data_IF_335353352723
#
_entry.id   IF_335353352723
#
_cell.length_a   1.000
_cell.length_b   1.000
_cell.length_c   1.000
_cell.angle_alpha   90.00
_cell.angle_beta   90.00
_cell.angle_gamma   90.00
#
_symmetry.space_group_name_H-M   'P 1'
#
loop_
_entity.id
_entity.type
_entity.pdbx_description
1 polymer ?
#
# COMPACT_ATOMS: atom_id res chain seq x y z
N UNK A 1 -8.28 -30.71 26.13
CA UNK A 1 -7.86 -29.33 26.39
C UNK A 1 -7.57 -28.17 25.57
N UNK A 2 -8.41 -27.28 25.50
CA UNK A 2 -8.35 -26.15 24.27
C UNK A 2 -7.27 -25.49 24.98
N UNK A 3 -6.33 -24.85 24.06
CA UNK A 3 -4.98 -23.78 24.19
C UNK A 3 -5.64 -22.66 23.91
N UNK A 4 -6.45 -21.82 24.82
CA UNK A 4 -6.61 -20.27 24.67
C UNK A 4 -5.42 -19.20 24.27
N UNK A 5 -5.31 -19.33 23.23
CA UNK A 5 -4.52 -18.50 21.78
C UNK A 5 -5.29 -16.99 22.79
N UNK A 6 -4.40 -16.38 24.04
CA UNK A 6 -4.60 -14.84 24.38
C UNK A 6 -4.24 -13.89 22.83
N UNK A 7 -4.89 -13.89 22.15
CA UNK A 7 -5.06 -12.50 21.14
C UNK A 7 -4.66 -11.63 22.16
N UNK A 8 -2.85 -10.68 21.95
CA UNK A 8 -3.02 -9.61 22.54
C UNK A 8 -3.22 -8.83 21.57
N UNK A 9 -4.43 -8.13 21.74
CA UNK A 9 -4.54 -6.63 20.81
C UNK A 9 -3.54 -6.01 20.33
N UNK A 10 -3.48 -6.67 19.20
CA UNK A 10 -2.49 -6.63 17.97
C UNK A 10 -2.75 -4.88 17.51
N UNK A 11 -2.28 -4.01 18.74
CA UNK A 11 -2.62 -2.34 18.08
C UNK A 11 -1.09 -1.87 17.77
N UNK A 12 -0.67 -1.03 16.98
CA UNK A 12 0.55 -0.78 16.87
C UNK A 12 0.99 -0.19 18.78
N UNK A 13 2.77 -1.11 18.51
CA UNK A 13 3.33 -0.50 19.70
C UNK A 13 3.01 0.82 20.30
N UNK A 14 2.38 0.90 21.77
CA UNK A 14 2.21 2.70 22.16
C UNK A 14 4.14 2.96 23.01
N UNK A 15 5.12 1.77 22.69
CA UNK A 15 6.55 2.21 22.98
C UNK A 15 6.87 2.99 22.13
N UNK A 16 7.72 4.17 22.40
CA UNK A 16 8.79 4.84 21.77
C UNK A 16 10.07 4.29 20.69
N UNK A 17 9.86 3.45 20.37
CA UNK A 17 10.56 2.60 20.03
C UNK A 17 10.29 3.07 18.19
N UNK A 18 11.53 3.20 17.37
CA UNK A 18 11.76 3.54 15.59
C UNK A 18 10.50 2.29 14.86
N UNK A 19 9.84 2.92 14.00
CA UNK A 19 9.02 2.26 13.35
C UNK A 19 9.05 2.57 11.81
N UNK A 20 9.57 1.39 10.85
CA UNK A 20 10.18 1.99 9.79
C UNK A 20 8.45 1.50 8.82
N UNK A 21 8.48 2.42 7.63
CA UNK A 21 7.65 2.06 6.54
C UNK A 21 8.28 2.16 5.38
N UNK A 22 7.67 1.23 4.19
CA UNK A 22 8.29 0.96 3.01
C UNK A 22 6.84 1.08 2.35
N UNK A 23 7.39 1.29 1.28
CA UNK A 23 6.35 1.16 -0.33
C UNK A 23 7.15 1.30 -1.65
N UNK A 24 6.81 0.45 -2.54
CA UNK A 24 7.16 0.07 -3.63
C UNK A 24 6.57 -0.37 -4.33
N UNK A 25 4.83 -0.06 -4.43
CA UNK A 25 4.08 -0.12 -5.26
C UNK A 25 4.06 0.33 -6.22
N UNK A 26 4.99 1.31 -6.66
CA UNK A 26 5.04 1.92 -7.90
C UNK A 26 6.74 2.06 -8.41
N UNK A 27 6.71 2.98 -9.34
CA UNK A 27 8.28 2.64 -10.04
C UNK A 27 8.74 3.71 -8.58
N UNK A 28 8.45 4.29 -7.93
CA UNK A 28 9.06 4.83 -6.43
C UNK A 28 9.69 3.60 -5.96
N UNK A 29 10.63 4.03 -4.74
CA UNK A 29 11.14 3.69 -3.79
C UNK A 29 10.91 4.53 -2.69
N UNK A 30 9.59 4.65 -1.43
CA UNK A 30 9.41 5.40 -1.11
C UNK A 30 9.53 4.40 0.81
N UNK A 31 10.67 5.01 1.62
CA UNK A 31 11.14 4.34 2.89
C UNK A 31 10.98 5.66 4.06
N UNK A 32 10.43 5.41 5.22
CA UNK A 32 10.31 6.25 6.48
C UNK A 32 10.46 5.71 7.22
N UNK A 33 11.83 6.28 7.87
CA UNK A 33 11.92 5.92 9.77
C UNK A 33 11.43 7.31 10.32
N UNK A 34 10.47 6.66 11.27
CA UNK A 34 10.17 7.60 12.35
C UNK A 34 10.73 7.10 13.62
N UNK A 35 11.73 7.85 14.27
CA UNK A 35 12.25 7.86 15.36
C UNK A 35 12.56 9.53 16.61
N UNK A 36 12.01 9.04 17.92
CA UNK A 36 12.33 10.11 18.57
C UNK A 36 10.89 11.42 18.17
N UNK A 37 10.21 11.20 17.72
CA UNK A 37 8.99 11.90 16.57
C UNK A 37 9.27 12.38 16.32
N UNK A 38 10.53 12.10 14.78
CA UNK A 38 11.41 12.66 13.58
C UNK A 38 10.60 11.67 12.84
N UNK A 39 10.58 11.97 11.72
CA UNK A 39 10.32 11.51 9.80
C UNK A 39 11.78 11.93 9.23
N UNK A 40 12.29 10.63 9.22
CA UNK A 40 12.94 10.57 7.77
C UNK A 40 12.46 10.25 6.80
N UNK A 41 12.34 11.18 5.76
CA UNK A 41 12.10 10.05 4.29
C UNK A 41 12.66 10.03 3.17
N UNK A 42 12.91 9.02 2.67
CA UNK A 42 13.30 8.80 1.01
C UNK A 42 12.52 8.32 0.38
N UNK A 43 11.96 8.88 -1.07
CA UNK A 43 11.14 8.99 -1.91
C UNK A 43 11.81 9.18 -2.91
N UNK A 44 12.26 8.41 -4.20
CA UNK A 44 12.48 8.43 -5.26
C UNK A 44 11.98 7.37 -6.40
N UNK A 45 12.03 8.41 -7.27
CA UNK A 45 11.81 7.15 -8.82
C UNK A 45 12.35 6.57 -9.26
N UNK A 46 13.08 5.09 -8.58
CA UNK A 46 13.83 4.19 -9.14
C UNK A 46 13.88 3.52 -9.96
N UNK A 47 12.00 3.41 -10.65
CA UNK A 47 12.29 2.46 -11.54
C UNK A 47 11.65 1.16 -11.12
N UNK A 48 12.88 0.68 -11.90
CA UNK A 48 12.69 -1.03 -11.30
C UNK A 48 14.32 -1.59 -10.68
N UNK A 49 15.08 -0.49 -10.62
CA UNK A 49 16.23 -0.15 -9.58
C UNK A 49 15.41 -1.07 -7.91
N UNK A 50 14.55 -0.77 -7.44
CA UNK A 50 14.10 -1.07 -5.93
C UNK A 50 14.75 -1.88 -5.34
N UNK A 51 15.18 -3.17 -5.73
CA UNK A 51 15.78 -4.39 -5.44
C UNK A 51 16.95 -4.35 -4.81
N UNK A 52 17.47 -3.48 -5.95
CA UNK A 52 18.91 -2.37 -5.65
C UNK A 52 19.70 -1.57 -4.43
N UNK A 53 18.28 -1.26 -4.37
CA UNK A 53 18.41 0.12 -3.71
C UNK A 53 17.75 0.51 -2.25
N UNK A 54 16.80 -0.82 -1.71
CA UNK A 54 16.29 -0.42 -0.66
C UNK A 54 17.05 -0.90 0.22
N UNK A 55 17.44 -1.90 0.71
CA UNK A 55 18.60 -2.20 1.56
C UNK A 55 19.54 -0.96 1.43
N UNK A 56 20.42 -0.42 1.60
CA UNK A 56 21.12 0.37 0.99
C UNK A 56 20.45 2.18 1.77
N UNK A 57 18.98 2.13 1.15
CA UNK A 57 18.47 3.39 1.55
C UNK A 57 18.08 2.68 3.17
N UNK A 58 17.52 1.92 3.41
CA UNK A 58 17.37 1.49 4.55
C UNK A 58 18.55 1.68 5.76
N UNK A 59 19.97 1.47 5.59
CA UNK A 59 20.97 1.35 5.86
C UNK A 59 21.61 2.79 6.78
N UNK A 60 21.19 3.35 5.27
CA UNK A 60 21.76 4.61 5.67
C UNK A 60 20.98 5.29 6.73
N UNK A 61 19.61 5.48 6.12
CA UNK A 61 18.30 5.87 7.49
C UNK A 61 18.95 5.57 8.74
N UNK A 62 19.00 3.96 9.28
CA UNK A 62 19.01 3.74 10.01
C UNK A 62 20.46 4.20 11.13
N UNK A 63 21.75 3.97 10.12
CA UNK A 63 22.94 4.73 10.70
C UNK A 63 22.97 6.04 10.97
N UNK A 64 22.17 7.08 9.72
CA UNK A 64 21.78 8.96 9.93
C UNK A 64 20.71 8.54 11.66
N UNK A 65 20.08 7.60 11.95
CA UNK A 65 19.37 7.70 13.18
C UNK A 65 20.12 7.00 14.28
N UNK A 66 21.54 6.26 14.11
CA UNK A 66 22.23 5.48 14.82
C UNK A 66 21.53 4.40 15.64
N UNK A 67 20.18 3.55 15.03
CA UNK A 67 19.88 2.46 15.48
C UNK A 67 19.97 1.19 14.27
N UNK A 68 19.84 0.02 14.67
CA UNK A 68 19.73 -1.43 13.87
C UNK A 68 18.14 -1.83 13.03
N UNK A 69 18.23 -3.20 12.92
CA UNK A 69 16.64 -3.49 13.05
C UNK A 69 16.40 -4.00 13.82
N UNK A 70 17.24 -4.85 14.74
CA UNK A 70 16.32 -5.05 16.55
C UNK A 70 15.99 -3.77 17.34
N UNK A 71 16.34 -2.43 16.80
CA UNK A 71 15.51 -1.92 17.84
C UNK A 71 14.61 -1.15 17.32
N UNK A 72 14.00 -1.95 16.16
CA UNK A 72 12.38 -1.32 15.48
C UNK A 72 11.17 -2.01 16.37
N UNK A 73 10.72 -0.80 16.61
CA UNK A 73 9.19 -1.99 17.19
C UNK A 73 8.08 -2.02 16.06
N UNK A 74 8.05 -1.54 15.10
CA UNK A 74 6.82 -1.80 14.06
C UNK A 74 7.69 -1.89 12.48
N UNK A 75 7.02 -2.51 11.43
CA UNK A 75 6.89 -2.15 10.00
C UNK A 75 6.23 -2.11 9.78
N UNK A 76 5.67 -1.25 8.98
CA UNK A 76 4.79 -1.06 8.11
C UNK A 76 4.79 -1.51 6.52
N UNK A 77 4.56 -1.95 5.48
CA UNK A 77 4.47 -1.82 4.42
C UNK A 77 3.35 -2.00 3.52
N UNK A 78 3.43 -1.52 2.26
CA UNK A 78 2.15 -1.34 0.89
C UNK A 78 2.06 -2.69 1.26
N UNK A 79 0.61 -2.75 1.29
CA UNK A 79 -0.13 -4.46 1.45
C UNK A 79 0.00 -4.87 -0.65
N UNK A 80 -0.45 -3.44 -1.25
CA UNK A 80 -1.12 -3.59 -2.33
C UNK A 80 -2.87 -3.16 -2.44
N UNK A 81 -3.32 -3.09 -3.47
CA UNK A 81 -2.77 -3.22 -5.05
C UNK A 81 -1.89 -2.46 -5.72
N UNK A 82 -0.99 -2.78 -6.36
CA UNK A 82 0.06 -2.28 -7.09
C UNK A 82 1.19 -2.95 -8.50
N UNK A 83 2.33 -2.48 -8.49
CA UNK A 83 3.18 -3.10 -9.14
C UNK A 83 4.12 -4.37 -8.64
N UNK A 84 3.17 -5.65 -9.27
CA UNK A 84 3.81 -6.71 -8.40
C UNK A 84 4.64 -7.10 -8.17
N UNK A 85 5.83 -7.27 -8.94
CA UNK A 85 7.55 -7.28 -8.71
C UNK A 85 7.53 -6.13 -7.32
N UNK A 86 7.71 -5.45 -7.46
CA UNK A 86 7.98 -4.43 -6.14
C UNK A 86 6.98 -4.66 -5.13
N UNK A 87 6.06 -4.89 -5.16
CA UNK A 87 5.24 -5.44 -3.72
C UNK A 87 5.85 -6.39 -2.86
N UNK A 88 6.77 -7.52 -3.97
CA UNK A 88 6.90 -8.31 -3.10
C UNK A 88 8.63 -8.02 -2.63
N UNK A 89 9.39 -7.10 -3.60
CA UNK A 89 9.92 -6.62 -3.23
C UNK A 89 10.31 -6.26 -1.67
N UNK A 90 9.09 -5.04 -1.51
CA UNK A 90 8.45 -4.16 -0.40
C UNK A 90 8.33 -5.54 1.09
N UNK A 91 7.51 -6.40 0.65
CA UNK A 91 7.32 -7.55 2.28
C UNK A 91 8.36 -8.42 2.22
N UNK A 92 8.77 -9.00 1.23
CA UNK A 92 10.28 -9.58 1.35
C UNK A 92 10.89 -9.11 2.29
N UNK A 93 11.90 -7.40 2.30
CA UNK A 93 12.92 -6.98 3.07
C UNK A 93 11.68 -6.25 3.88
N UNK A 94 10.71 -6.11 4.20
CA UNK A 94 9.70 -5.98 5.50
C UNK A 94 10.22 -7.28 6.49
N UNK A 95 9.32 -8.73 5.75
CA UNK A 95 9.44 -9.82 6.51
C UNK A 95 11.45 -10.55 6.96
N UNK A 96 12.28 -10.16 5.89
CA UNK A 96 13.51 -10.25 6.53
C UNK A 96 14.20 -9.45 7.74
N UNK A 97 13.42 -8.16 7.63
CA UNK A 97 13.86 -7.33 8.31
C UNK A 97 13.36 -7.87 9.92
N UNK A 98 11.76 -8.13 9.95
CA UNK A 98 11.20 -8.50 10.89
C UNK A 98 11.56 -9.74 11.67
N UNK A 99 11.78 -10.53 11.02
CA UNK A 99 11.46 -12.03 11.56
C UNK A 99 12.78 -12.45 12.67
N UNK A 100 14.10 -12.01 12.47
CA UNK A 100 14.84 -12.13 12.94
C UNK A 100 14.89 -11.73 14.83
N UNK A 101 13.50 -10.80 14.83
CA UNK A 101 13.33 -10.24 16.51
C UNK A 101 12.03 -9.79 16.56
N UNK A 102 11.46 -10.90 15.64
CA UNK A 102 9.66 -11.13 15.83
C UNK A 102 8.91 -9.70 15.96
N UNK A 103 9.55 -8.85 15.07
CA UNK A 103 8.78 -7.43 14.74
C UNK A 103 7.99 -7.28 14.47
N UNK A 104 6.75 -6.92 15.18
CA UNK A 104 5.45 -6.58 14.30
C UNK A 104 5.30 -5.90 12.86
N UNK A 105 4.26 -6.71 12.38
CA UNK A 105 4.21 -6.15 10.58
C UNK A 105 2.69 -5.32 10.34
N UNK A 106 2.95 -3.89 9.79
CA UNK A 106 1.46 -3.09 9.73
C UNK A 106 1.21 -3.47 8.01
N UNK A 107 0.40 -4.40 7.70
CA UNK A 107 0.21 -4.04 5.76
C UNK A 107 -1.05 -3.10 6.02
N UNK A 108 -0.65 -2.11 4.94
CA UNK A 108 -1.46 -0.89 4.75
C UNK A 108 -1.86 -1.44 3.35
N UNK A 109 -3.50 -1.02 2.64
CA UNK A 109 -3.65 -1.38 1.59
C UNK A 109 -3.53 -0.03 0.83
N UNK A 110 -3.04 -0.24 -0.25
CA UNK A 110 -2.27 1.09 -1.15
C UNK A 110 -3.77 2.26 -1.58
N UNK A 111 -4.64 1.84 -1.91
CA UNK A 111 -5.71 2.62 -2.18
C UNK A 111 -6.14 3.29 -0.91
N UNK A 112 -6.30 2.88 0.25
CA UNK A 112 -6.15 3.00 1.70
C UNK A 112 -5.46 4.07 1.85
N UNK A 113 -4.35 4.40 1.82
CA UNK A 113 -3.34 4.97 2.03
C UNK A 113 -3.55 5.85 0.91
N UNK A 114 -3.76 5.97 -0.63
CA UNK A 114 -4.00 7.14 -1.36
C UNK A 114 -5.38 8.00 -1.08
N UNK A 115 -6.31 7.47 -0.58
CA UNK A 115 -7.74 7.99 -0.35
C UNK A 115 -7.52 8.66 0.72
N UNK A 116 -6.47 8.64 1.82
CA UNK A 116 -6.04 9.56 3.09
C UNK A 116 -5.51 10.47 2.90
N UNK A 117 -5.08 11.18 1.68
CA UNK A 117 -4.43 12.47 1.58
C UNK A 117 -5.47 13.19 1.41
N UNK A 118 -6.77 12.95 0.79
CA UNK A 118 -8.00 13.75 0.58
C UNK A 118 -8.34 14.12 1.90
N UNK A 119 -8.97 15.56 2.28
CA UNK A 119 -9.55 16.07 2.92
C UNK A 119 -11.38 15.27 3.39
N UNK A 120 -11.55 15.24 4.32
CA UNK A 120 -12.49 14.92 4.88
C UNK A 120 -13.62 14.48 3.55
N UNK A 121 -13.92 13.75 3.24
CA UNK A 121 -15.52 13.31 2.39
C UNK A 121 -16.00 12.39 2.41
N UNK A 122 -17.62 12.57 2.17
CA UNK A 122 -18.49 10.92 2.15
C UNK A 122 -17.85 10.51 1.02
N UNK A 123 -17.49 10.91 -0.16
CA UNK A 123 -17.62 9.29 -1.52
C UNK A 123 -16.43 10.52 -2.27
N UNK A 124 -15.36 9.53 -1.97
CA UNK A 124 -14.10 9.87 -3.19
C UNK A 124 -13.52 8.41 -3.96
N UNK A 125 -12.75 8.82 -4.96
CA UNK A 125 -12.32 7.69 -5.73
C UNK A 125 -10.61 7.40 -5.30
N UNK A 126 -10.01 6.27 -4.88
CA UNK A 126 -9.10 6.23 -5.13
C UNK A 126 -8.66 4.92 -6.27
N UNK A 127 -7.79 5.51 -6.91
CA UNK A 127 -7.50 4.80 -8.35
C UNK A 127 -5.89 4.62 -8.43
N UNK A 128 -5.44 3.72 -8.66
CA UNK A 128 -4.39 3.47 -9.04
C UNK A 128 -3.83 2.50 -10.83
N UNK A 129 -2.86 2.69 -11.12
CA UNK A 129 -2.16 2.20 -12.61
C UNK A 129 -2.36 0.53 -12.33
N UNK A 130 -3.16 0.04 -12.61
CA UNK A 130 -2.93 -1.70 -12.91
C UNK A 130 -2.63 -2.02 -14.04
N UNK A 131 -1.55 -1.43 -14.91
CA UNK A 131 -1.16 -1.64 -16.63
C UNK A 131 -2.30 -2.07 -17.43
N UNK A 132 -1.62 -2.34 -18.64
CA UNK A 132 -2.71 -2.60 -19.58
C UNK A 132 -3.78 -2.46 -19.97
N UNK A 133 -3.58 -1.00 -19.40
CA UNK A 133 -5.51 -0.28 -20.06
C UNK A 133 -6.29 -0.80 -19.11
N UNK A 134 -5.73 -1.17 -16.92
CA UNK A 134 -6.76 -1.15 -16.15
C UNK A 134 -6.07 -0.40 -15.25
N UNK A 135 -7.08 -0.01 -14.42
CA UNK A 135 -6.75 0.52 -12.95
C UNK A 135 -7.43 -0.57 -12.03
N UNK A 136 -6.35 -0.24 -10.24
CA UNK A 136 -7.26 -0.49 -9.08
C UNK A 136 -7.76 0.45 -8.87
N UNK A 137 -9.01 0.20 -8.42
CA UNK A 137 -9.92 1.11 -7.42
C UNK A 137 -10.73 0.67 -6.83
N UNK A 138 -10.88 1.62 -5.77
CA UNK A 138 -12.18 1.49 -4.74
C UNK A 138 -12.42 2.91 -3.83
N UNK A 139 -13.82 2.41 -3.81
CA UNK A 139 -14.75 4.43 -3.24
C UNK A 139 -14.31 4.03 -1.78
N UNK A 140 -14.31 5.58 -1.12
CA UNK A 140 -14.21 5.42 0.08
C UNK A 140 -14.90 6.92 0.62
N UNK A 141 -15.39 6.85 1.97
CA UNK A 141 -15.97 7.91 3.18
C UNK A 141 -14.83 8.12 3.63
N UNK A 142 -14.15 9.24 3.83
CA UNK A 142 -12.80 9.56 4.00
C UNK A 142 -12.82 9.84 5.60
N UNK A 143 -14.37 11.30 5.66
CA UNK A 143 -14.85 11.29 7.07
C UNK A 143 -15.13 10.31 8.08
N UNK A 144 -15.80 9.19 7.58
CA UNK A 144 -15.70 8.06 8.74
C UNK A 144 -14.90 7.35 8.50
N UNK A 145 -13.64 7.03 7.40
CA UNK A 145 -13.41 6.26 7.41
C UNK A 145 -13.42 4.18 6.92
N UNK A 146 -14.36 4.90 6.15
CA UNK A 146 -15.05 3.52 5.91
C UNK A 146 -14.58 3.35 4.16
N UNK A 147 -14.42 2.19 3.96
CA UNK A 147 -14.23 1.94 2.39
C UNK A 147 -15.74 1.19 1.80
N UNK A 148 -16.32 1.54 0.78
CA UNK A 148 -17.75 1.91 0.17
C UNK A 148 -17.64 1.17 -0.43
N UNK A 149 -16.55 0.52 -1.24
CA UNK A 149 -16.60 -0.34 -2.17
C UNK A 149 -15.58 -1.40 -2.20
N UNK A 150 -15.61 -3.19 -2.36
CA UNK A 150 -14.65 -3.76 -2.50
C UNK A 150 -13.50 -3.35 -3.66
N UNK A 151 -12.19 -3.84 -3.17
CA UNK A 151 -10.91 -3.51 -4.26
C UNK A 151 -11.21 -4.16 -5.71
N UNK A 152 -11.11 -3.45 -6.44
CA UNK A 152 -11.73 -3.88 -8.03
C UNK A 152 -10.22 -3.65 -8.70
N UNK A 153 -10.32 -4.31 -10.18
CA UNK A 153 -9.62 -3.94 -10.97
C UNK A 153 -10.53 -4.29 -12.62
N UNK A 154 -10.53 -2.47 -13.57
CA UNK A 154 -11.19 -2.82 -14.77
C UNK A 154 -10.25 -1.64 -15.11
N UNK A 155 -11.55 -1.25 -16.55
CA UNK A 155 -10.99 -0.06 -17.23
C UNK A 155 -11.75 1.00 -16.21
N UNK A 156 -10.90 2.59 -16.57
CA UNK A 156 -11.16 3.51 -15.86
C UNK A 156 -12.22 3.97 -16.27
N UNK A 157 -12.79 3.51 -17.35
CA UNK A 157 -14.06 4.56 -18.43
C UNK A 157 -15.03 3.76 -17.87
N UNK A 158 -15.14 2.82 -16.92
CA UNK A 158 -16.39 1.73 -16.90
C UNK A 158 -16.50 1.82 -15.00
N UNK A 159 -15.85 2.79 -14.69
CA UNK A 159 -15.89 3.25 -12.85
C UNK A 159 -17.06 3.91 -12.89
N UNK A 160 -17.98 3.56 -12.38
CA UNK A 160 -19.89 4.06 -11.83
C UNK A 160 -19.46 4.33 -9.93
N UNK A 161 -19.74 5.46 -10.39
CA UNK A 161 -20.29 5.81 -8.27
C UNK A 161 -21.21 5.13 -7.61
N UNK A 162 -20.79 4.48 -6.22
CA UNK A 162 -22.01 3.75 -5.72
C UNK A 162 -22.90 4.50 -5.74
N UNK A 163 -24.20 3.68 -5.76
CA UNK A 163 -25.45 3.90 -5.45
C UNK A 163 -26.02 4.95 -4.47
N UNK A 164 -26.59 6.40 -4.44
CA UNK A 164 -27.25 7.09 -3.84
C UNK A 164 -25.67 8.14 -3.40
N UNK A 165 -24.98 7.72 -3.90
CA UNK A 165 -23.24 8.46 -3.37
C UNK A 165 -23.01 9.69 -4.34
N UNK A 166 -22.70 10.47 -4.04
CA UNK A 166 -22.56 11.57 -5.28
C UNK A 166 -21.09 11.73 -5.05
N UNK A 167 -19.77 11.90 -5.85
CA UNK A 167 -18.62 11.67 -6.00
C UNK A 167 -18.56 13.46 -5.43
N UNK A 168 -17.67 13.52 -4.40
CA UNK A 168 -16.43 14.67 -4.50
C UNK A 168 -15.29 14.99 -5.00
N UNK A 169 -14.40 13.62 -5.43
CA UNK A 169 -13.32 13.98 -6.35
C UNK A 169 -12.64 12.70 -5.48
N UNK A 170 -11.10 12.34 -6.38
CA UNK A 170 -10.75 11.22 -6.83
C UNK A 170 -8.93 11.39 -6.71
N UNK A 171 -8.20 10.37 -6.14
CA UNK A 171 -7.10 10.27 -5.87
C UNK A 171 -5.93 9.25 -6.76
N UNK A 172 -4.58 9.54 -6.88
CA UNK A 172 -4.25 8.39 -7.64
C UNK A 172 -3.27 8.56 -8.51
N UNK A 173 -2.40 7.59 -9.27
CA UNK A 173 -1.63 7.71 -10.47
C UNK A 173 -2.60 7.63 -11.24
N UNK A 174 -3.64 6.77 -11.51
CA UNK A 174 -4.51 6.34 -12.18
C UNK A 174 -5.51 7.92 -13.59
N UNK A 175 -5.37 9.13 -12.00
CA UNK A 175 -6.08 10.45 -12.94
C UNK A 175 -4.59 11.24 -14.10
N UNK A 176 -3.44 10.56 -13.99
CA UNK A 176 -2.20 10.98 -14.72
C UNK A 176 -2.39 10.48 -16.28
N UNK A 177 -3.43 9.13 -16.07
CA UNK A 177 -3.60 8.58 -17.58
C UNK A 177 -4.02 8.79 -18.78
N UNK A 178 -3.96 8.48 -19.84
CA UNK A 178 -4.71 9.14 -20.80
C UNK A 178 -6.06 8.63 -20.75
N UNK A 179 -6.41 7.41 -20.53
CA UNK A 179 -7.37 6.86 -19.96
C UNK A 179 -7.79 6.69 -19.03
N UNK A 180 -8.48 7.95 -18.21
CA UNK A 180 -8.48 8.37 -16.86
C UNK A 180 -10.14 8.28 -15.79
N UNK A 181 -9.98 7.63 -15.00
CA UNK A 181 -11.17 7.49 -14.56
C UNK A 181 -11.73 9.10 -14.89
N UNK A 182 -13.71 8.96 -15.27
CA UNK A 182 -14.57 10.02 -15.30
C UNK A 182 -14.96 10.91 -14.35
N UNK A 183 -14.19 11.21 -13.43
CA UNK A 183 -14.25 11.71 -12.18
C UNK A 183 -12.97 12.84 -12.09
N UNK A 184 -13.11 14.08 -11.50
CA UNK A 184 -12.01 15.18 -10.99
C UNK A 184 -11.12 14.32 -9.92
N UNK A 185 -10.43 14.51 -10.40
CA UNK A 185 -9.13 13.77 -9.34
C UNK A 185 -7.81 14.54 -9.45
N UNK A 186 -7.37 14.03 -8.53
CA UNK A 186 -5.18 14.19 -8.66
C UNK A 186 -4.73 12.83 -8.46
N UNK A 187 -3.26 13.31 -9.06
CA UNK A 187 -2.48 12.14 -9.49
C UNK A 187 -1.32 12.00 -8.41
N UNK A 188 -1.98 12.12 -7.20
CA UNK A 188 -0.82 12.59 -6.04
C UNK A 188 -0.85 10.63 -5.44
N UNK A 189 0.42 10.67 -5.06
CA UNK A 189 0.29 9.13 -4.18
C UNK A 189 1.00 9.37 -3.00
N UNK A 190 0.48 8.21 -2.34
CA UNK A 190 0.95 8.09 -1.19
C UNK A 190 2.74 7.93 -0.53
N UNK A 191 3.14 8.68 0.33
CA UNK A 191 4.91 8.21 0.54
C UNK A 191 4.74 7.47 1.44
N UNK A 192 5.65 6.60 1.91
CA UNK A 192 6.18 5.67 3.41
C UNK A 192 5.73 6.84 4.33
N UNK A 193 5.68 8.24 4.53
CA UNK A 193 5.49 8.83 5.47
C UNK A 193 4.26 8.57 5.71
N UNK A 194 3.34 8.92 4.86
CA UNK A 194 1.65 8.89 4.70
C UNK A 194 1.32 6.91 5.45
N UNK A 195 1.63 6.30 5.20
CA UNK A 195 1.82 5.00 6.11
C UNK A 195 1.50 4.95 7.37
N UNK A 196 2.88 5.63 7.39
CA UNK A 196 3.13 5.85 9.25
C UNK A 196 1.91 6.52 9.85
N UNK A 197 1.14 7.70 9.38
CA UNK A 197 0.46 8.61 9.75
C UNK A 197 -1.04 7.11 9.73
N UNK A 198 -0.89 6.37 8.72
CA UNK A 198 -1.92 5.72 8.82
C UNK A 198 -2.02 4.12 9.83
N UNK A 199 -0.94 4.34 9.83
CA UNK A 199 -0.46 3.20 11.13
C UNK A 199 -1.23 3.35 12.14
N UNK A 200 -0.58 4.82 12.58
CA UNK A 200 -0.97 5.11 14.04
C UNK A 200 -2.60 5.30 14.32
N UNK A 201 -3.12 5.28 13.42
CA UNK A 201 -5.13 5.14 13.29
C UNK A 201 -5.57 4.26 13.91
N UNK A 202 -4.40 3.31 14.30
CA UNK A 202 -5.37 1.85 14.75
C UNK A 202 -5.71 1.23 14.30
N UNK A 203 -6.44 1.34 13.11
CA UNK A 203 -7.47 0.71 12.16
C UNK A 203 -6.68 -0.25 11.44
N UNK A 204 -5.41 -0.53 11.36
CA UNK A 204 -4.43 -1.66 10.71
C UNK A 204 -3.55 -2.50 12.00
N UNK A 205 -4.32 -3.83 11.75
CA UNK A 205 -3.75 -4.58 12.86
C UNK A 205 -2.25 -5.35 12.77
N UNK A 206 -1.50 -5.23 13.63
CA UNK A 206 -0.26 -6.23 13.64
C UNK A 206 -0.54 -7.43 13.21
N UNK A 207 0.80 -7.80 12.45
CA UNK A 207 0.40 -9.67 12.22
C UNK A 207 2.36 -9.95 12.81
N UNK A 208 2.56 -11.18 12.81
CA UNK A 208 3.85 -11.51 12.84
C UNK A 208 4.58 -11.73 11.18
N UNK A 209 5.88 -11.75 10.85
CA UNK A 209 6.00 -12.02 9.39
C UNK A 209 5.75 -13.12 8.65
N UNK A 210 5.02 -14.06 9.56
CA UNK A 210 4.89 -15.16 8.95
C UNK A 210 3.34 -15.19 8.16
N UNK A 211 2.72 -14.05 8.76
CA UNK A 211 1.09 -13.92 8.31
C UNK A 211 0.88 -12.38 7.67
N UNK A 212 1.98 -11.75 7.77
CA UNK A 212 2.24 -10.39 6.25
C UNK A 212 1.98 -11.10 5.63
N UNK A 213 0.39 -10.96 4.77
CA UNK A 213 0.14 -11.07 3.56
C UNK A 213 0.15 -10.06 2.25
N UNK A 214 0.73 -10.31 0.75
CA UNK A 214 0.05 -9.26 0.13
C UNK A 214 -1.48 -8.88 -0.28
N UNK A 215 -2.14 -8.14 -0.52
CA UNK A 215 -3.36 -7.94 -1.34
C UNK A 215 -3.26 -7.90 -2.56
N UNK A 216 -4.16 -9.03 -3.17
CA UNK A 216 -3.95 -9.37 -4.70
C UNK A 216 -5.78 -9.29 -4.65
N UNK A 217 -5.90 -8.19 -6.06
CA UNK A 217 -6.99 -7.91 -6.38
C UNK A 217 -7.68 -8.30 -7.33
N UNK A 218 -6.36 -8.82 -8.79
CA UNK A 218 -6.55 -9.57 -9.91
C UNK A 218 -6.22 -10.71 -9.71
N UNK A 219 -7.39 -11.69 -9.62
CA UNK A 219 -7.43 -12.72 -9.36
C UNK A 219 -6.96 -14.02 -10.79
N UNK A 220 -6.76 -13.17 -11.88
CA UNK A 220 -6.59 -14.00 -13.45
C UNK A 220 -5.15 -13.18 -13.99
N UNK A 221 -4.19 -13.30 -13.69
CA UNK A 221 -2.91 -12.83 -13.85
C UNK A 221 -2.25 -13.34 -15.84
N UNK A 222 -2.89 -14.04 -16.27
CA UNK A 222 -2.37 -14.73 -17.31
C UNK A 222 -3.90 -15.37 -18.17
N UNK A 223 -4.04 -15.05 -18.98
CA UNK A 223 -4.59 -15.74 -20.22
C UNK A 223 -4.62 -17.32 -20.61
N UNK A 224 -4.99 -18.27 -20.55
CA UNK A 224 -4.86 -19.50 -20.63
C UNK A 224 -4.59 -19.65 -22.20
N UNK A 225 -3.99 -20.33 -22.89
CA UNK A 225 -3.55 -20.58 -24.16
C UNK A 225 -4.76 -20.40 -24.79
N UNK A 226 -5.65 -21.16 -24.86
CA UNK A 226 -6.98 -20.91 -25.39
C UNK A 226 -7.45 -19.32 -25.43
N UNK A 227 -7.45 -18.76 -24.68
CA UNK A 227 -7.91 -17.57 -24.42
C UNK A 227 -7.26 -16.73 -25.04
N UNK A 228 -6.09 -16.76 -24.79
CA UNK A 228 -4.93 -16.29 -25.76
C UNK A 228 -5.27 -16.77 -27.45
N UNK A 229 -5.32 -17.80 -27.51
CA UNK A 229 -5.60 -17.93 -28.88
C UNK A 229 -7.19 -17.76 -29.30
N UNK A 230 -8.26 -17.89 -28.47
CA UNK A 230 -9.52 -16.74 -28.74
C UNK A 230 -9.33 -15.26 -29.10
N UNK A 231 -8.49 -14.77 -28.30
CA UNK A 231 -8.16 -13.36 -28.54
C UNK A 231 -7.32 -12.93 -29.40
N UNK A 232 -6.76 -14.08 -30.19
CA UNK A 232 -5.89 -13.36 -31.74
C UNK A 232 -7.23 -13.76 -32.61
N UNK A 233 -8.19 -14.96 -32.31
CA UNK A 233 -9.31 -15.43 -33.80
C UNK A 233 -10.28 -14.40 -34.02
N UNK A 234 -10.47 -13.05 -33.05
CA UNK A 234 -11.25 -11.99 -33.51
C UNK A 234 -10.68 -10.87 -34.00
N UNK A 235 -11.71 -11.18 -35.39
CA UNK A 235 -11.17 -9.84 -36.44
C UNK A 235 -10.91 -8.73 -36.29
#
# INVERSE_FOLDING_TARGET
MATHILLKNNIMPTDNRPTLAIDTSTSFLSIALEHQSEICLFHENVGTKQSEQILPQIERLFKEAGITAADLGCIVYAQGPGAFTGLRIGAAVAQGLATPFDTPMIGIPCLDAAASLLPPSSCVLAATDARMGEVFYAWFDTQNHVRLSDYTVGKASAIAAPEGQTPSGGIGNAFALADKPPFDGQADMPTAADYLKLARSGRYLATDAAHAELLYVRNKIALTAQEQAQQKAKP
#
